data_IF_089482668405
#
_entry.id   IF_089482668405
#
_cell.length_a   1.000
_cell.length_b   1.000
_cell.length_c   1.000
_cell.angle_alpha   90.00
_cell.angle_beta   90.00
_cell.angle_gamma   90.00
#
_symmetry.space_group_name_H-M   'P 1'
#
loop_
_entity.id
_entity.type
_entity.pdbx_description
1 polymer ?
#
# COMPACT_ATOMS: atom_id res chain seq x y z
N UNK A 1 -4.68 -12.34 -7.37
CA UNK A 1 -3.74 -10.95 -6.55
C UNK A 1 -4.06 -9.85 -7.79
N UNK A 2 -4.64 -8.45 -8.07
CA UNK A 2 -4.64 -7.56 -8.67
C UNK A 2 -3.68 -6.46 -7.87
N UNK A 3 -2.65 -6.04 -8.90
CA UNK A 3 -2.03 -4.99 -8.59
C UNK A 3 -1.97 -3.84 -9.17
N UNK A 4 -1.76 -2.72 -8.94
CA UNK A 4 -1.34 -1.24 -9.95
C UNK A 4 -0.50 0.04 -9.26
N UNK A 5 0.22 0.50 -9.81
CA UNK A 5 1.21 1.64 -9.57
C UNK A 5 0.78 2.34 -10.92
N UNK A 6 0.87 3.94 -10.06
CA UNK A 6 0.92 5.02 -10.39
C UNK A 6 1.68 6.23 -10.11
N UNK A 7 2.62 6.36 -11.26
CA UNK A 7 4.13 6.75 -11.24
C UNK A 7 3.98 8.55 -11.77
N UNK A 8 2.91 8.62 -12.40
CA UNK A 8 2.71 9.96 -13.22
C UNK A 8 2.08 11.05 -12.25
N UNK A 9 3.52 11.33 -11.64
CA UNK A 9 2.85 12.31 -10.29
C UNK A 9 2.96 13.79 -11.15
N UNK A 10 3.38 14.21 -12.68
CA UNK A 10 2.96 15.60 -13.04
C UNK A 10 1.06 15.85 -13.15
N UNK A 11 0.67 14.89 -12.76
CA UNK A 11 -1.20 14.57 -12.40
C UNK A 11 -1.17 15.27 -11.29
N UNK A 12 -0.60 15.72 -10.28
CA UNK A 12 -0.50 16.43 -8.96
C UNK A 12 -1.38 17.43 -8.92
N UNK A 13 -2.32 17.90 -9.72
CA UNK A 13 -2.97 19.15 -9.69
C UNK A 13 -3.99 19.41 -9.21
N UNK A 14 -4.74 21.16 -8.65
CA UNK A 14 -5.80 21.37 -8.41
C UNK A 14 -7.07 20.53 -9.49
N UNK A 15 -6.61 20.84 -10.98
CA UNK A 15 -7.64 20.61 -11.91
C UNK A 15 -7.40 18.56 -11.64
N UNK A 16 -6.93 18.11 -11.10
CA UNK A 16 -7.35 16.73 -11.20
C UNK A 16 -8.03 16.18 -9.84
N UNK A 17 -7.55 17.29 -9.21
CA UNK A 17 -8.60 16.86 -7.50
C UNK A 17 -9.83 17.49 -7.49
N UNK A 18 -10.10 18.29 -8.58
CA UNK A 18 -11.60 18.73 -8.59
C UNK A 18 -12.19 17.38 -9.13
N UNK A 19 -11.66 16.93 -10.29
CA UNK A 19 -12.07 15.67 -11.48
C UNK A 19 -12.05 14.94 -10.52
N UNK A 20 -11.41 14.27 -9.57
CA UNK A 20 -11.61 13.25 -8.61
C UNK A 20 -12.81 13.54 -7.08
N UNK A 21 -12.83 14.45 -6.71
CA UNK A 21 -13.69 15.00 -5.86
C UNK A 21 -15.17 14.21 -5.81
N UNK A 22 -16.04 14.29 -7.15
CA UNK A 22 -17.33 13.93 -7.62
C UNK A 22 -17.28 12.22 -7.20
N UNK A 23 -16.25 11.49 -7.95
CA UNK A 23 -15.61 10.22 -8.43
C UNK A 23 -15.96 9.46 -7.09
N UNK A 24 -15.25 9.90 -5.77
CA UNK A 24 -15.43 9.15 -4.49
C UNK A 24 -16.32 9.24 -3.55
N UNK A 25 -16.28 8.80 -2.64
CA UNK A 25 -17.55 8.15 -1.46
C UNK A 25 -17.35 9.99 -0.85
N UNK A 26 -18.49 10.22 -0.01
CA UNK A 26 -18.74 11.32 0.85
C UNK A 26 -18.10 11.52 1.79
N UNK A 27 -17.32 9.99 2.78
CA UNK A 27 -16.61 9.90 3.67
C UNK A 27 -15.30 10.08 2.80
N UNK A 28 -14.89 9.72 1.87
CA UNK A 28 -13.40 9.51 1.26
C UNK A 28 -13.39 11.70 0.88
N UNK A 29 -14.53 12.02 0.65
CA UNK A 29 -13.80 13.38 -0.02
C UNK A 29 -13.82 14.43 0.84
N UNK A 30 -14.81 13.69 2.36
CA UNK A 30 -14.38 14.44 3.27
C UNK A 30 -13.01 14.48 3.85
N UNK A 31 -12.63 13.32 4.30
CA UNK A 31 -10.95 12.74 4.97
C UNK A 31 -9.93 13.72 3.36
N UNK A 32 -10.27 13.69 2.45
CA UNK A 32 -9.30 14.22 1.10
C UNK A 32 -9.02 15.73 2.10
N UNK A 33 -10.19 16.49 1.54
CA UNK A 33 -10.98 17.62 1.99
C UNK A 33 -10.09 18.44 3.62
N UNK A 34 -9.91 17.28 4.48
CA UNK A 34 -8.50 17.54 5.38
C UNK A 34 -7.33 18.12 5.47
N UNK A 35 -6.92 17.47 4.24
CA UNK A 35 -5.20 17.73 3.66
C UNK A 35 -5.35 19.19 3.51
N UNK A 36 -4.02 19.51 3.94
CA UNK A 36 -3.93 20.80 3.57
C UNK A 36 -3.25 20.62 2.38
N UNK A 37 -2.34 20.08 2.35
CA UNK A 37 -1.41 20.47 0.94
C UNK A 37 -2.32 19.34 -0.56
N UNK A 38 -1.83 20.05 -1.72
CA UNK A 38 -2.37 19.51 -2.95
C UNK A 38 -2.20 17.82 -2.76
N UNK A 39 -0.76 17.81 -3.12
CA UNK A 39 -0.27 16.11 -2.78
C UNK A 39 -0.95 15.49 -1.92
N UNK A 40 -1.16 15.52 -0.47
CA UNK A 40 -2.35 14.83 0.53
C UNK A 40 -3.70 14.14 -0.41
N UNK A 41 -4.15 15.71 -0.80
CA UNK A 41 -5.69 15.44 -1.56
C UNK A 41 -5.49 14.73 -2.92
N UNK A 42 -4.86 14.68 -3.45
CA UNK A 42 -4.35 14.45 -4.71
C UNK A 42 -4.14 12.62 -4.52
N UNK A 43 -3.28 12.48 -3.48
CA UNK A 43 -2.93 10.66 -3.09
C UNK A 43 -4.00 10.40 -2.66
N UNK A 44 -4.82 10.76 -1.46
CA UNK A 44 -6.21 10.22 -0.97
C UNK A 44 -6.57 9.99 -1.68
N UNK A 45 -7.65 10.89 -3.13
CA UNK A 45 -8.24 10.72 -3.92
C UNK A 45 -8.18 10.12 -4.76
N UNK A 46 -6.74 9.59 -5.74
CA UNK A 46 -6.04 8.93 -7.18
C UNK A 46 -5.85 7.50 -6.28
N UNK A 47 -5.99 7.26 -5.32
CA UNK A 47 -5.45 5.83 -4.19
C UNK A 47 -6.89 5.15 -4.34
N UNK A 48 -8.25 6.07 -4.04
CA UNK A 48 -8.96 5.39 -4.26
C UNK A 48 -10.10 5.13 -5.35
N UNK A 49 -9.69 5.94 -6.52
CA UNK A 49 -10.03 5.72 -7.46
C UNK A 49 -9.42 4.48 -8.14
N UNK A 50 -7.87 4.06 -7.72
CA UNK A 50 -6.91 3.01 -7.99
C UNK A 50 -8.17 2.15 -7.83
N UNK A 51 -8.06 1.82 -6.51
CA UNK A 51 -8.58 0.82 -5.77
C UNK A 51 -9.96 0.15 -6.74
N UNK A 52 -10.66 1.41 -6.44
CA UNK A 52 -12.53 1.12 -7.32
C UNK A 52 -11.94 0.07 -8.59
N UNK A 53 -11.27 0.75 -9.28
CA UNK A 53 -10.95 0.22 -10.68
C UNK A 53 -10.32 -1.29 -10.44
N UNK A 54 -9.58 -1.62 -9.57
CA UNK A 54 -8.72 -3.01 -9.01
C UNK A 54 -10.42 -3.65 -8.95
N UNK A 55 -11.17 -3.47 -8.03
CA UNK A 55 -12.88 -3.73 -7.54
C UNK A 55 -13.33 -3.60 -8.86
N UNK A 56 -13.48 -2.99 -9.42
CA UNK A 56 -14.31 -3.33 -10.75
C UNK A 56 -13.61 -4.23 -11.68
N UNK A 57 -12.49 -4.21 -11.87
CA UNK A 57 -11.66 -5.78 -12.35
C UNK A 57 -11.79 -7.17 -12.05
N UNK A 58 -11.86 -6.96 -10.55
CA UNK A 58 -12.19 -8.23 -9.95
C UNK A 58 -13.62 -8.56 -10.00
N UNK A 59 -14.63 -7.65 -10.25
CA UNK A 59 -16.13 -8.17 -10.69
C UNK A 59 -16.15 -8.29 -12.03
N UNK A 60 -15.65 -7.68 -13.31
CA UNK A 60 -15.87 -8.09 -14.35
C UNK A 60 -14.85 -9.28 -14.47
N UNK A 61 -14.53 -10.23 -13.60
CA UNK A 61 -13.57 -11.62 -13.67
C UNK A 61 -12.06 -11.66 -14.51
N UNK A 62 -11.58 -10.38 -14.07
CA UNK A 62 -10.09 -10.48 -14.56
C UNK A 62 -9.05 -11.25 -13.91
N UNK A 63 -9.43 -11.68 -12.85
CA UNK A 63 -8.82 -12.50 -11.66
C UNK A 63 -9.95 -13.61 -10.81
N UNK A 64 -9.14 -14.94 -11.80
CA UNK A 64 -10.18 -16.13 -11.43
C UNK A 64 -9.98 -16.28 -9.99
N UNK A 65 -9.05 -16.03 -9.32
CA UNK A 65 -9.15 -16.10 -7.93
C UNK A 65 -10.21 -15.67 -6.69
N UNK A 66 -10.50 -13.93 -7.50
CA UNK A 66 -11.42 -12.98 -6.89
C UNK A 66 -12.91 -13.16 -7.69
N UNK A 67 -12.87 -13.96 -8.81
CA UNK A 67 -14.34 -14.01 -9.37
C UNK A 67 -15.62 -14.79 -8.96
N UNK A 68 -15.27 -14.97 -7.62
CA UNK A 68 -16.44 -15.91 -6.60
C UNK A 68 -17.28 -14.75 -5.68
N UNK A 69 -17.11 -13.25 -6.06
CA UNK A 69 -17.31 -12.11 -5.37
C UNK A 69 -18.73 -11.55 -6.22
N UNK A 70 -19.03 -11.92 -6.57
CA UNK A 70 -20.42 -11.31 -7.12
C UNK A 70 -21.28 -10.75 -6.72
N UNK A 71 -20.77 -10.84 -5.09
CA UNK A 71 -21.84 -9.63 -4.16
C UNK A 71 -21.65 -8.32 -4.08
N UNK A 72 -20.17 -8.03 -4.50
CA UNK A 72 -19.71 -6.34 -4.66
C UNK A 72 -19.97 -5.62 -5.81
N UNK A 73 -21.60 -5.83 -5.90
CA UNK A 73 -22.26 -4.82 -7.15
C UNK A 73 -22.71 -4.02 -6.34
N UNK A 74 -22.90 -3.64 -4.69
CA UNK A 74 -23.20 -2.87 -4.56
C UNK A 74 -21.83 -1.98 -3.69
N UNK A 75 -20.96 -0.95 -4.56
CA UNK A 75 -20.39 0.09 -4.20
C UNK A 75 -20.55 0.78 -2.65
N UNK A 76 -21.66 0.14 -2.30
CA UNK A 76 -22.00 0.94 -0.86
C UNK A 76 -21.14 0.72 0.30
N UNK A 77 -19.95 0.60 0.10
CA UNK A 77 -18.97 0.14 0.91
C UNK A 77 -18.26 1.26 1.57
N UNK A 78 -18.07 1.26 2.76
CA UNK A 78 -17.17 2.29 3.46
C UNK A 78 -15.82 1.51 3.39
N UNK A 79 -14.95 2.51 4.10
CA UNK A 79 -13.94 2.21 4.96
C UNK A 79 -13.95 2.26 6.17
N UNK A 80 -13.78 1.00 7.31
CA UNK A 80 -13.53 1.08 8.38
C UNK A 80 -12.13 0.34 8.71
N UNK A 81 -11.39 1.02 10.28
CA UNK A 81 -10.13 0.73 9.94
C UNK A 81 -9.73 -0.16 11.27
N UNK A 82 -9.05 -0.91 11.53
CA UNK A 82 -8.34 -1.67 12.49
C UNK A 82 -8.02 -1.13 13.61
N UNK A 83 -7.33 -1.47 14.77
CA UNK A 83 -6.88 -0.99 15.74
C UNK A 83 -5.74 -0.09 15.67
N UNK A 84 -5.14 -0.34 14.48
CA UNK A 84 -3.74 -0.27 13.54
C UNK A 84 -3.70 0.27 12.48
N UNK A 85 -5.23 0.94 12.62
CA UNK A 85 -5.50 2.12 11.13
C UNK A 85 -5.29 1.31 10.15
N UNK A 86 -5.34 0.14 9.90
CA UNK A 86 -5.08 -0.68 8.64
C UNK A 86 -6.72 -0.64 7.92
N UNK A 87 -6.95 -0.12 6.98
CA UNK A 87 -8.15 0.00 6.47
C UNK A 87 -8.73 -1.47 6.31
N UNK A 88 -10.01 -1.48 5.96
CA UNK A 88 -10.81 -2.40 5.56
C UNK A 88 -12.12 -2.19 5.01
N UNK A 89 -13.22 -2.87 4.10
CA UNK A 89 -13.99 -2.80 3.40
C UNK A 89 -15.14 -2.98 4.03
N UNK A 90 -16.11 -2.12 4.38
CA UNK A 90 -17.27 -2.63 5.04
C UNK A 90 -18.68 -2.35 4.20
N UNK A 91 -19.08 -3.41 4.19
CA UNK A 91 -20.73 -3.17 3.07
C UNK A 91 -21.59 -2.21 4.07
N UNK A 92 -22.07 -1.28 3.42
CA UNK A 92 -23.17 -0.19 4.06
C UNK A 92 -24.38 -1.00 4.16
N UNK A 93 -24.63 -2.07 3.41
CA UNK A 93 -26.20 -1.97 3.47
C UNK A 93 -26.05 -3.58 4.59
N UNK A 94 -24.84 -4.54 5.07
CA UNK A 94 -25.65 -5.18 6.18
C UNK A 94 -24.45 -4.81 7.37
N UNK A 95 -23.52 -3.91 7.24
CA UNK A 95 -22.89 -3.60 8.22
C UNK A 95 -21.64 -4.02 8.37
N UNK A 96 -21.19 -5.51 7.42
CA UNK A 96 -20.23 -6.86 8.08
C UNK A 96 -19.08 -6.11 7.04
N UNK A 97 -18.02 -6.69 7.94
CA UNK A 97 -16.77 -6.41 6.71
C UNK A 97 -16.79 -7.85 5.55
N UNK A 98 -16.24 -7.03 4.65
CA UNK A 98 -15.85 -8.09 3.39
C UNK A 98 -14.81 -8.91 3.69
N UNK A 99 -14.84 -9.62 4.49
CA UNK A 99 -14.01 -10.62 4.82
C UNK A 99 -12.88 -11.80 3.71
N UNK A 100 -13.60 -11.56 2.30
CA UNK A 100 -13.72 -12.31 1.49
C UNK A 100 -12.20 -11.37 0.03
N UNK A 101 -12.24 -10.26 0.76
CA UNK A 101 -11.29 -9.14 0.11
C UNK A 101 -10.34 -8.41 1.03
N UNK A 102 -9.00 -8.52 0.85
CA UNK A 102 -8.10 -7.23 1.43
C UNK A 102 -7.61 -6.72 0.55
N UNK A 103 -6.76 -5.24 1.09
CA UNK A 103 -6.64 -4.50 0.29
C UNK A 103 -5.13 -3.74 0.98
N UNK A 104 -4.25 -3.30 0.26
CA UNK A 104 -3.31 -2.62 1.02
C UNK A 104 -2.59 -1.19 -0.24
N UNK A 105 -2.92 0.23 0.23
CA UNK A 105 -2.74 0.78 -0.11
C UNK A 105 -1.02 1.45 0.47
N UNK A 106 -0.39 2.46 -0.62
CA UNK A 106 1.01 2.91 -0.10
C UNK A 106 1.21 4.07 -1.16
N UNK A 107 2.18 5.25 -0.63
CA UNK A 107 2.17 6.60 -1.28
C UNK A 107 3.26 7.12 -1.21
N UNK A 108 4.31 7.07 -2.09
CA UNK A 108 5.27 8.21 -1.99
C UNK A 108 5.40 9.22 -2.83
N UNK A 109 6.49 10.54 -2.63
CA UNK A 109 6.94 11.08 -3.67
C UNK A 109 6.64 11.35 -5.23
N UNK A 110 6.93 9.87 -5.51
CA UNK A 110 7.31 9.29 -6.47
C UNK A 110 5.64 9.03 -7.38
N UNK A 111 5.14 8.05 -6.11
CA UNK A 111 4.07 7.19 -7.25
C UNK A 111 2.97 7.07 -5.90
N UNK A 112 2.09 5.82 -6.56
CA UNK A 112 0.67 5.35 -5.57
C UNK A 112 0.46 4.07 -5.83
N UNK A 113 1.03 3.16 -4.87
CA UNK A 113 0.18 1.22 -4.93
C UNK A 113 -0.16 1.40 -4.47
N UNK A 114 -1.38 0.40 -5.21
CA UNK A 114 -2.94 -0.39 -4.58
C UNK A 114 -2.47 -1.81 -4.91
N UNK A 115 -2.75 -2.56 -4.42
CA UNK A 115 -3.14 -3.76 -4.37
C UNK A 115 -4.52 -4.45 -3.52
N UNK A 116 -5.06 -6.01 -4.58
CA UNK A 116 -5.75 -6.26 -4.12
C UNK A 116 -6.16 -8.16 -3.71
N UNK A 117 -6.51 -8.48 -2.73
CA UNK A 117 -6.73 -10.15 -2.95
C UNK A 117 -7.90 -10.73 -2.13
N UNK A 118 -7.96 -12.11 -2.42
CA UNK A 118 -8.86 -12.84 -1.60
C UNK A 118 -8.37 -13.32 -0.27
N UNK A 119 -7.10 -12.63 -0.04
CA UNK A 119 -6.31 -13.62 1.41
C UNK A 119 -5.03 -12.04 1.44
N UNK A 120 -4.72 -12.02 2.76
CA UNK A 120 -4.47 -10.87 3.40
C UNK A 120 -2.99 -10.25 2.41
N UNK A 121 -2.80 -8.92 2.07
CA UNK A 121 -1.86 -8.61 1.27
C UNK A 121 -1.64 -7.39 1.60
N UNK A 122 -0.55 -7.27 1.35
CA UNK A 122 0.51 -5.56 2.11
C UNK A 122 1.41 -5.27 1.13
N UNK A 123 0.72 -4.07 0.29
CA UNK A 123 2.06 -2.89 -0.42
C UNK A 123 2.85 -2.03 -0.05
N UNK A 124 3.78 -1.59 -0.10
CA UNK A 124 4.54 -0.50 0.41
C UNK A 124 5.27 0.09 -0.71
N UNK A 125 5.46 1.84 -0.92
CA UNK A 125 6.30 2.04 -1.82
C UNK A 125 6.92 3.52 -1.14
N UNK A 126 8.17 3.31 -1.10
CA UNK A 126 8.80 4.70 -1.25
C UNK A 126 10.39 5.03 -1.74
N UNK A 127 10.43 6.55 -1.27
CA UNK A 127 11.24 7.33 -2.26
C UNK A 127 12.49 6.99 -1.87
N UNK A 128 13.26 7.05 -2.67
CA UNK A 128 14.66 7.29 -2.42
C UNK A 128 15.59 8.27 -1.62
N UNK A 129 16.12 8.20 -0.58
CA UNK A 129 16.42 9.01 0.37
C UNK A 129 17.34 8.74 1.27
N UNK A 130 18.53 9.49 1.68
CA UNK A 130 19.55 9.35 2.78
C UNK A 130 19.06 8.58 4.03
N UNK A 131 19.21 8.10 4.98
CA UNK A 131 19.31 7.53 5.79
C UNK A 131 19.85 7.66 7.08
N UNK A 132 19.68 8.25 8.54
CA UNK A 132 20.21 8.56 9.85
C UNK A 132 21.36 7.15 10.46
N UNK A 133 21.73 6.86 10.87
CA UNK A 133 22.86 5.95 12.08
C UNK A 133 21.41 5.83 12.59
N UNK A 134 21.22 6.48 13.29
CA UNK A 134 20.07 6.05 14.50
C UNK A 134 18.68 5.41 13.57
N UNK A 135 18.57 6.01 12.58
CA UNK A 135 17.39 5.35 11.50
C UNK A 135 17.15 3.55 11.51
N UNK A 136 18.61 3.75 10.63
CA UNK A 136 19.20 2.40 10.40
C UNK A 136 19.04 1.39 11.88
N UNK A 137 20.28 1.87 12.36
CA UNK A 137 19.79 0.57 14.04
C UNK A 137 18.68 0.31 14.36
N UNK A 138 17.55 1.63 14.72
CA UNK A 138 16.11 1.13 14.88
C UNK A 138 15.30 0.30 14.02
N UNK A 139 15.73 0.23 12.62
CA UNK A 139 14.58 -0.37 11.64
C UNK A 139 15.12 -1.57 10.86
N UNK A 140 16.71 -1.88 11.45
CA UNK A 140 17.57 -2.95 10.45
C UNK A 140 17.94 -3.95 11.56
N UNK A 141 18.18 -4.90 11.72
CA UNK A 141 19.40 -5.97 12.27
C UNK A 141 20.80 -5.73 11.86
N UNK A 142 21.49 -6.60 12.19
CA UNK A 142 22.71 -6.50 11.96
C UNK A 142 23.24 -7.18 10.32
N UNK A 143 22.83 -8.21 10.20
CA UNK A 143 22.80 -8.60 9.12
C UNK A 143 22.64 -7.63 7.82
N UNK A 144 21.59 -7.34 7.92
CA UNK A 144 20.62 -6.40 6.80
C UNK A 144 21.49 -4.90 7.06
N UNK A 145 22.15 -4.16 8.53
CA UNK A 145 22.83 -3.03 8.11
C UNK A 145 24.04 -3.61 6.94
N UNK A 146 25.03 -4.75 7.64
CA UNK A 146 26.05 -5.10 6.51
C UNK A 146 25.76 -5.04 4.91
N UNK A 147 24.49 -5.86 5.24
CA UNK A 147 24.54 -5.44 3.11
C UNK A 147 23.91 -4.47 2.77
N UNK A 148 22.72 -3.61 3.72
CA UNK A 148 22.85 -2.06 3.19
C UNK A 148 24.65 -1.56 3.17
N UNK A 149 25.32 -1.59 4.03
CA UNK A 149 27.07 -0.65 4.62
C UNK A 149 27.63 -1.87 3.05
N UNK A 150 27.95 -2.77 2.44
CA UNK A 150 28.50 -3.60 1.13
C UNK A 150 27.66 -3.59 0.00
N UNK A 151 26.55 -3.07 -0.36
CA UNK A 151 25.92 -2.83 -1.18
C UNK A 151 26.34 -1.08 -2.15
N UNK A 152 26.41 -1.29 -3.43
CA UNK A 152 26.70 -0.38 -4.50
C UNK A 152 26.09 1.02 -3.81
N UNK A 153 24.89 0.94 -4.13
CA UNK A 153 24.09 1.97 -3.70
C UNK A 153 23.33 1.56 -2.32
N UNK A 154 23.64 1.88 -1.10
CA UNK A 154 23.08 1.83 -0.10
C UNK A 154 22.07 2.52 0.41
N UNK A 155 21.69 3.41 0.12
CA UNK A 155 20.53 4.19 0.04
C UNK A 155 18.90 3.33 -0.32
N UNK A 156 19.49 2.93 -1.99
CA UNK A 156 18.44 2.12 -2.68
C UNK A 156 18.26 0.72 -2.17
N UNK A 157 19.36 -0.17 -1.14
CA UNK A 157 18.77 -1.30 -0.24
C UNK A 157 18.52 -1.25 0.97
N UNK A 158 18.75 -0.10 1.37
CA UNK A 158 17.72 -0.12 2.42
C UNK A 158 16.25 0.46 2.46
N UNK A 159 16.04 1.10 1.44
CA UNK A 159 14.72 1.19 0.76
C UNK A 159 13.64 0.15 0.58
N UNK A 160 14.68 -0.92 -0.23
CA UNK A 160 14.72 -2.29 -0.54
C UNK A 160 14.14 -3.08 0.77
N UNK A 161 14.59 -2.92 1.53
CA UNK A 161 14.46 -3.50 2.73
C UNK A 161 13.65 -2.82 4.20
N UNK A 162 13.43 -1.70 3.88
CA UNK A 162 12.36 -1.11 4.28
C UNK A 162 10.83 -1.37 3.62
N UNK A 163 10.68 -1.22 2.48
CA UNK A 163 9.77 -1.57 1.96
C UNK A 163 9.05 -2.62 1.93
N UNK A 164 9.91 -3.78 2.40
CA UNK A 164 9.47 -5.19 2.29
C UNK A 164 9.04 -5.65 3.68
N UNK A 165 9.90 -4.82 4.87
CA UNK A 165 8.85 -4.40 6.36
C UNK A 165 7.66 -4.19 6.22
N UNK A 166 7.63 -3.15 5.66
CA UNK A 166 6.61 -1.92 5.91
C UNK A 166 5.29 -2.86 4.99
N UNK A 167 5.38 -3.61 4.19
CA UNK A 167 4.56 -4.21 3.40
C UNK A 167 3.79 -5.55 4.38
N UNK A 168 5.04 -6.28 4.94
CA UNK A 168 4.55 -7.55 5.75
C UNK A 168 4.11 -6.94 6.76
N UNK A 169 4.28 -5.84 7.88
CA UNK A 169 3.27 -5.04 8.50
C UNK A 169 1.79 -4.83 8.47
N UNK A 170 1.88 -4.08 6.57
CA UNK A 170 0.81 -4.26 6.07
C UNK A 170 -0.35 -5.18 5.80
N UNK A 171 0.81 -6.03 5.46
CA UNK A 171 -0.43 -7.27 5.22
C UNK A 171 -0.96 -8.09 6.54
N UNK A 172 0.00 -8.14 7.72
CA UNK A 172 -0.62 -8.58 8.97
C UNK A 172 -1.01 -7.76 9.60
N UNK A 173 -1.33 -6.16 9.19
CA UNK A 173 -2.53 -5.31 9.95
C UNK A 173 -2.02 -4.99 11.57
N UNK A 174 -0.61 -5.15 11.79
CA UNK A 174 -0.20 -5.25 13.30
C UNK A 174 0.13 -3.76 13.77
N UNK A 175 0.53 -2.75 11.98
CA UNK A 175 1.09 -1.61 12.29
C UNK A 175 2.46 -1.71 12.42
N UNK A 176 3.07 -0.10 12.37
CA UNK A 176 4.52 -0.46 12.99
C UNK A 176 5.31 -0.80 14.53
N UNK A 177 5.48 -1.96 14.33
CA UNK A 177 6.54 -2.65 15.61
C UNK A 177 7.44 -1.77 16.09
N UNK A 178 7.88 -2.13 17.68
CA UNK A 178 9.06 -1.85 18.12
C UNK A 178 10.34 -2.66 17.41
N UNK A 179 10.03 -4.04 17.54
CA UNK A 179 10.47 -4.72 16.82
C UNK A 179 11.12 -5.18 15.43
N UNK A 180 10.80 -3.64 14.83
CA UNK A 180 11.00 -3.63 13.62
C UNK A 180 12.44 -4.28 12.98
N UNK A 181 13.56 -4.20 13.21
CA UNK A 181 14.89 -5.52 13.31
C UNK A 181 14.75 -6.50 12.97
N UNK A 182 13.38 -7.45 13.61
CA UNK A 182 12.94 -9.13 13.88
C UNK A 182 12.35 -9.16 12.60
N UNK A 183 11.43 -8.45 12.21
CA UNK A 183 10.57 -7.97 11.43
C UNK A 183 11.12 -9.10 10.44
N UNK A 184 12.09 -9.22 9.40
CA UNK A 184 12.49 -10.35 8.52
C UNK A 184 13.05 -11.63 8.77
N UNK A 185 13.58 -11.70 10.17
CA UNK A 185 14.17 -12.88 10.38
C UNK A 185 13.59 -13.95 10.79
N UNK A 186 12.30 -13.92 11.24
CA UNK A 186 11.24 -15.10 11.47
C UNK A 186 10.53 -15.66 10.65
N UNK A 187 10.44 -15.05 9.13
CA UNK A 187 9.84 -14.79 8.00
C UNK A 187 10.24 -16.17 6.43
N UNK A 188 11.66 -16.95 7.03
CA UNK A 188 11.87 -17.46 5.97
C UNK A 188 11.03 -18.61 5.65
N UNK A 189 9.75 -18.69 6.15
CA UNK A 189 8.81 -19.51 5.32
C UNK A 189 7.42 -19.36 5.07
N UNK A 190 6.38 -18.33 4.96
CA UNK A 190 5.47 -17.94 5.54
C UNK A 190 5.07 -17.05 4.55
N UNK A 191 5.64 -16.28 3.92
CA UNK A 191 5.38 -15.19 2.76
C UNK A 191 6.13 -15.28 1.62
N UNK A 192 5.21 -14.79 0.58
CA UNK A 192 6.03 -14.27 -0.64
C UNK A 192 6.05 -12.94 -0.92
N UNK A 193 7.60 -12.62 -0.56
CA UNK A 193 7.58 -11.25 -0.90
C UNK A 193 8.41 -10.60 -2.06
N UNK A 194 7.86 -9.77 -3.37
CA UNK A 194 7.87 -9.04 -4.36
C UNK A 194 8.50 -8.12 -4.14
N UNK A 195 10.01 -7.62 -4.65
CA UNK A 195 10.28 -6.05 -4.64
C UNK A 195 10.48 -5.77 -6.28
N UNK A 196 10.41 -4.54 -6.06
CA UNK A 196 10.64 -3.59 -7.50
C UNK A 196 11.53 -2.68 -7.06
N UNK A 197 11.88 -2.13 -8.01
CA UNK A 197 13.12 -0.43 -7.95
C UNK A 197 12.99 -0.10 -9.67
N UNK A 198 12.86 1.10 -9.36
CA UNK A 198 12.63 1.72 -10.51
C UNK A 198 13.79 3.23 -10.28
N UNK A 199 14.81 2.97 -11.02
CA UNK A 199 16.30 3.99 -10.74
C UNK A 199 16.23 5.35 -11.30
N UNK A 200 15.33 4.98 -12.17
CA UNK A 200 14.96 6.37 -13.03
C UNK A 200 13.81 7.59 -12.36
N UNK A 201 13.04 6.87 -11.77
CA UNK A 201 12.01 7.60 -11.03
C UNK A 201 12.50 7.87 -9.33
N UNK A 202 13.77 7.09 -9.17
CA UNK A 202 13.88 6.94 -7.93
C UNK A 202 13.35 6.54 -6.67
N UNK A 203 12.09 5.40 -6.85
CA UNK A 203 11.84 4.69 -5.80
C UNK A 203 11.67 3.17 -5.82
N UNK A 204 11.20 2.56 -4.62
CA UNK A 204 11.02 1.37 -4.79
C UNK A 204 9.84 1.15 -3.90
N UNK A 205 9.19 -0.50 -4.73
CA UNK A 205 7.64 -0.87 -3.38
C UNK A 205 8.56 -2.48 -3.53
N UNK A 206 7.24 -2.78 -2.54
CA UNK A 206 7.58 -4.34 -2.48
C UNK A 206 5.59 -4.95 -1.93
N UNK A 207 5.37 -6.14 -2.68
CA UNK A 207 4.32 -6.90 -2.00
C UNK A 207 4.70 -7.90 -1.68
N UNK A 208 3.83 -8.02 -0.54
CA UNK A 208 3.52 -9.43 0.34
C UNK A 208 2.12 -10.44 0.45
N UNK A 209 2.34 -11.61 0.19
CA UNK A 209 1.48 -12.00 0.14
C UNK A 209 1.54 -13.25 1.27
N UNK A 210 1.12 -14.17 1.72
CA UNK A 210 1.14 -15.42 2.44
C UNK A 210 1.53 -16.32 0.90
N UNK A 211 2.01 -17.34 1.74
CA UNK A 211 2.35 -18.60 0.66
C UNK A 211 1.49 -19.63 0.29
#
# INVERSE_FOLDING_TARGET
>A
MLFTLFDDMTQCTEAEVQRLLPLVSPQRREQALRYKHLFGRFTCLKSYEMLRQLVQDVLNGKDEECSTYGSLQDWNTCFVYNEHDKPFMQSRRSGERIEKLDFSISHCKEGIAVAIAPHPIGVDIESFRQYSESLLKKTMNEQEIMLIQQADEPSVEFIKLWTKKEALLKMQGTGIIDELPEVLCSQNTTCHIETQVNTDKGYAYSIVTPR
#
